data_IF_762422216519
#
_entry.id   IF_762422216519
#
_cell.length_a   1.000
_cell.length_b   1.000
_cell.length_c   1.000
_cell.angle_alpha   90.00
_cell.angle_beta   90.00
_cell.angle_gamma   90.00
#
_symmetry.space_group_name_H-M   'P 1'
#
loop_
_entity.id
_entity.type
_entity.pdbx_description
1 polymer ?
#
# COMPACT_ATOMS: atom_id res chain seq x y z
N UNK A 1 -4.84 25.13 20.98
CA UNK A 1 -5.59 25.52 19.92
C UNK A 1 -5.11 24.47 18.74
N UNK A 2 -3.38 24.11 18.88
CA UNK A 2 -3.68 23.18 17.19
C UNK A 2 -3.77 21.68 17.87
N UNK A 3 -3.67 21.17 19.02
CA UNK A 3 -4.47 19.62 19.32
C UNK A 3 -5.56 19.27 19.02
N UNK A 4 -6.56 20.51 18.90
CA UNK A 4 -8.07 20.31 18.33
C UNK A 4 -8.22 20.15 17.34
N UNK A 5 -7.68 20.79 16.30
CA UNK A 5 -7.59 20.38 14.27
C UNK A 5 -6.66 18.96 14.40
N UNK A 6 -5.42 18.31 14.82
CA UNK A 6 -5.46 17.27 14.55
C UNK A 6 -6.38 16.37 15.22
N UNK A 7 -7.19 16.08 15.94
CA UNK A 7 -8.24 15.32 16.74
C UNK A 7 -9.28 15.34 15.33
N UNK A 8 -9.84 16.70 15.38
CA UNK A 8 -10.56 16.39 13.79
C UNK A 8 -10.06 15.73 12.83
N UNK A 9 -9.16 15.99 12.22
CA UNK A 9 -8.47 15.04 10.96
C UNK A 9 -8.01 13.84 11.11
N UNK A 10 -7.86 13.00 12.49
CA UNK A 10 -7.76 11.68 13.21
C UNK A 10 -9.25 11.22 13.14
N UNK A 11 -10.09 11.74 13.94
CA UNK A 11 -11.53 11.81 13.28
C UNK A 11 -11.88 11.53 12.12
N UNK A 12 -11.73 12.44 11.20
CA UNK A 12 -12.39 12.20 9.72
C UNK A 12 -11.41 11.12 8.60
N UNK A 13 -10.39 10.89 9.47
CA UNK A 13 -9.90 9.69 8.55
C UNK A 13 -10.36 8.13 9.03
N UNK A 14 -10.48 8.04 10.45
CA UNK A 14 -11.41 6.96 11.18
C UNK A 14 -12.74 7.14 10.82
N UNK A 15 -13.39 7.68 10.32
CA UNK A 15 -14.77 7.72 9.78
C UNK A 15 -15.10 7.07 8.25
N UNK A 16 -13.58 7.23 7.32
CA UNK A 16 -13.62 6.69 6.46
C UNK A 16 -13.09 5.55 6.03
N UNK A 17 -13.24 4.03 7.89
CA UNK A 17 -13.13 2.78 7.90
C UNK A 17 -14.69 2.16 7.18
N UNK A 18 -14.55 1.79 6.01
CA UNK A 18 -15.40 1.14 5.71
C UNK A 18 -16.04 0.38 6.70
N UNK A 19 -17.98 0.43 6.74
CA UNK A 19 -18.60 -0.54 7.19
C UNK A 19 -18.75 -1.85 6.37
N UNK A 20 -17.96 -2.94 6.91
CA UNK A 20 -17.55 -3.90 5.93
C UNK A 20 -18.90 -4.41 5.30
N UNK A 21 -19.07 -4.80 4.62
CA UNK A 21 -19.82 -5.69 3.48
C UNK A 21 -19.17 -6.80 4.17
N UNK A 22 -20.54 -7.75 4.10
CA UNK A 22 -20.28 -8.98 4.61
C UNK A 22 -20.05 -9.86 3.34
N UNK A 23 -18.76 -10.52 4.04
CA UNK A 23 -18.01 -11.06 2.47
C UNK A 23 -18.18 -12.07 3.07
N UNK A 24 -19.05 -13.04 1.73
CA UNK A 24 -19.33 -15.04 1.83
C UNK A 24 -18.46 -15.55 2.03
N UNK A 25 -17.59 -15.80 2.36
CA UNK A 25 -16.17 -16.55 2.34
C UNK A 25 -16.34 -17.87 2.45
N UNK A 26 -16.31 -19.17 1.79
CA UNK A 26 -16.52 -20.04 1.60
C UNK A 26 -15.44 -20.74 2.45
N UNK A 27 -14.43 -20.17 2.38
CA UNK A 27 -12.74 -20.78 2.77
C UNK A 27 -12.21 -19.51 3.16
N UNK A 28 -10.82 -20.23 4.00
CA UNK A 28 -9.56 -19.15 4.44
C UNK A 28 -7.90 -19.82 4.26
N UNK A 29 -7.44 -19.53 3.71
CA UNK A 29 -6.00 -19.98 3.03
C UNK A 29 -5.49 -18.80 4.14
N UNK A 30 -4.53 -19.94 4.85
CA UNK A 30 -3.26 -18.86 6.11
C UNK A 30 -2.10 -18.83 5.22
N UNK A 31 -1.67 -17.89 4.35
CA UNK A 31 -0.58 -18.13 3.80
C UNK A 31 1.03 -17.95 4.34
N UNK A 32 0.70 -18.11 5.98
CA UNK A 32 1.99 -17.81 6.83
C UNK A 32 2.50 -17.08 6.66
N UNK A 33 3.77 -17.13 7.41
CA UNK A 33 4.94 -16.02 7.59
C UNK A 33 5.73 -16.13 5.97
N UNK A 34 5.61 -14.87 5.33
CA UNK A 34 6.90 -14.58 4.84
C UNK A 34 8.14 -13.37 4.82
N UNK A 35 9.23 -13.73 5.01
CA UNK A 35 10.32 -12.71 4.89
C UNK A 35 11.34 -11.96 3.97
N UNK A 36 12.11 -11.34 4.07
CA UNK A 36 12.16 -10.36 2.91
C UNK A 36 12.88 -8.86 3.30
N UNK A 37 13.19 -8.70 2.45
CA UNK A 37 14.08 -7.35 2.18
C UNK A 37 13.33 -5.92 1.31
N UNK A 38 13.86 -4.98 1.34
CA UNK A 38 13.60 -3.74 0.56
C UNK A 38 14.47 -2.59 1.10
N UNK A 39 15.13 -3.23 -0.71
CA UNK A 39 16.41 -1.78 -0.91
C UNK A 39 15.91 -0.29 -1.23
N UNK A 40 16.24 0.74 -1.04
CA UNK A 40 15.64 1.67 -1.96
C UNK A 40 16.93 2.65 -2.31
N UNK A 41 17.00 3.49 -3.09
CA UNK A 41 18.05 5.00 -3.43
C UNK A 41 16.93 5.84 -4.22
N UNK A 42 17.42 7.00 -4.00
CA UNK A 42 16.59 8.43 -4.63
C UNK A 42 17.32 9.59 -4.48
N UNK A 43 16.65 10.36 -4.93
CA UNK A 43 17.14 11.62 -5.11
C UNK A 43 16.00 12.61 -4.49
N UNK A 44 15.89 13.94 -3.78
CA UNK A 44 15.00 14.59 -3.16
C UNK A 44 15.86 15.99 -3.81
N UNK A 45 15.07 16.48 -4.72
CA UNK A 45 15.35 17.87 -5.29
C UNK A 45 14.49 19.38 -4.96
N UNK A 46 14.85 20.08 -4.12
CA UNK A 46 14.09 20.89 -4.03
C UNK A 46 14.20 22.15 -4.96
N UNK A 47 13.41 22.17 -6.25
CA UNK A 47 12.89 22.29 -7.11
C UNK A 47 12.54 24.44 -6.82
N UNK A 48 11.84 24.32 -5.98
CA UNK A 48 11.57 25.97 -5.33
C UNK A 48 11.95 25.71 -3.52
N UNK A 49 12.47 26.63 -3.50
CA UNK A 49 13.19 26.70 -1.53
C UNK A 49 11.44 26.69 -1.17
N UNK A 50 11.06 25.47 -0.01
CA UNK A 50 10.36 25.77 1.20
C UNK A 50 9.15 24.98 0.55
N UNK A 51 8.65 25.17 -0.99
CA UNK A 51 7.42 24.64 -1.69
C UNK A 51 7.31 23.74 -2.37
N UNK A 52 8.09 23.51 -3.22
CA UNK A 52 8.07 22.53 -4.26
C UNK A 52 9.57 21.37 -4.38
N UNK A 53 9.34 20.25 -3.85
CA UNK A 53 10.41 18.99 -3.78
C UNK A 53 9.66 18.42 -5.04
N UNK A 54 10.58 17.52 -5.83
CA UNK A 54 10.60 16.75 -6.67
C UNK A 54 11.39 15.77 -6.40
N UNK A 55 11.05 14.40 -6.48
CA UNK A 55 11.74 13.52 -5.62
C UNK A 55 11.76 11.81 -7.21
N UNK A 56 12.84 11.29 -7.27
CA UNK A 56 12.64 10.20 -7.51
C UNK A 56 13.39 9.34 -6.84
N UNK A 57 12.56 8.16 -6.93
CA UNK A 57 13.20 6.69 -6.07
C UNK A 57 13.21 5.62 -6.65
N UNK A 58 14.08 4.47 -6.66
CA UNK A 58 14.35 3.28 -7.22
C UNK A 58 14.21 2.48 -5.90
N UNK A 59 13.41 1.26 -5.87
CA UNK A 59 12.78 0.00 -5.00
C UNK A 59 12.87 -1.04 -4.97
N UNK A 60 14.03 -1.86 -4.68
CA UNK A 60 14.02 -3.49 -5.07
C UNK A 60 13.26 -4.19 -3.96
N UNK A 61 13.05 -5.41 -3.95
CA UNK A 61 11.73 -6.19 -2.97
C UNK A 61 12.22 -7.41 -2.97
N UNK A 62 12.79 -8.44 -1.71
CA UNK A 62 12.99 -9.51 -1.84
C UNK A 62 11.74 -10.15 -1.21
N UNK A 63 11.55 -11.12 -1.68
CA UNK A 63 11.10 -12.05 -0.92
C UNK A 63 11.74 -14.24 -0.65
N UNK A 64 10.25 -14.56 0.32
CA UNK A 64 11.00 -16.18 0.20
C UNK A 64 12.23 -16.09 0.88
N UNK A 65 12.41 -15.80 2.13
CA UNK A 65 13.28 -15.80 2.63
C UNK A 65 14.71 -14.93 2.65
N UNK A 66 14.58 -13.72 1.65
CA UNK A 66 15.40 -13.15 0.85
C UNK A 66 16.08 -13.55 -0.43
N UNK A 67 15.85 -14.48 -0.83
CA UNK A 67 16.08 -15.46 -1.72
C UNK A 67 15.59 -15.16 -3.29
N UNK A 68 14.73 -14.32 -3.26
CA UNK A 68 13.92 -13.85 -4.25
C UNK A 68 13.86 -12.58 -4.67
N UNK A 69 14.38 -12.13 -6.11
CA UNK A 69 13.73 -10.87 -6.52
C UNK A 69 12.33 -10.69 -7.02
N UNK A 70 11.61 -10.16 -6.23
CA UNK A 70 10.04 -9.98 -6.41
C UNK A 70 9.65 -9.11 -7.28
N UNK A 71 9.83 -7.70 -6.31
CA UNK A 71 9.60 -6.50 -6.94
C UNK A 71 10.63 -5.24 -7.71
N UNK A 72 10.06 -4.59 -8.38
CA UNK A 72 11.36 -2.98 -9.22
C UNK A 72 10.30 -2.05 -9.14
N UNK A 73 10.56 -0.98 -8.46
CA UNK A 73 9.64 0.00 -8.28
C UNK A 73 10.80 1.11 -8.87
N UNK A 74 10.37 2.12 -9.89
CA UNK A 74 10.80 3.00 -10.16
C UNK A 74 9.71 4.05 -10.33
N UNK A 75 10.04 5.54 -9.20
CA UNK A 75 8.99 6.05 -8.94
C UNK A 75 8.98 7.39 -9.58
N UNK A 76 8.53 8.71 -9.42
CA UNK A 76 8.56 9.87 -9.78
C UNK A 76 7.42 10.44 -9.36
N UNK A 77 7.90 11.83 -8.42
CA UNK A 77 6.58 12.35 -7.59
C UNK A 77 7.10 14.16 -7.63
N UNK A 78 6.15 14.73 -7.26
CA UNK A 78 6.32 16.07 -7.06
C UNK A 78 5.23 16.52 -6.20
N UNK A 79 6.16 17.20 -5.04
CA UNK A 79 5.06 17.42 -3.29
C UNK A 79 4.93 18.85 -3.23
N UNK A 80 3.99 19.70 -2.82
CA UNK A 80 4.04 21.49 -3.02
C UNK A 80 3.40 20.96 -1.68
N UNK A 81 4.44 22.60 -0.74
CA UNK A 81 3.96 22.77 0.73
C UNK A 81 2.94 23.78 0.23
N UNK A 82 1.55 23.33 0.65
CA UNK A 82 0.16 24.13 0.76
C UNK A 82 0.29 25.06 1.94
N UNK A 83 0.66 24.80 2.77
CA UNK A 83 0.79 25.52 4.29
C UNK A 83 2.20 25.04 4.93
N UNK A 84 2.63 25.52 6.02
CA UNK A 84 3.30 25.02 7.14
C UNK A 84 3.51 23.66 7.59
N UNK A 85 2.28 22.91 7.84
CA UNK A 85 1.67 22.17 8.30
C UNK A 85 1.20 21.07 7.19
N UNK A 86 0.77 21.45 6.06
CA UNK A 86 0.02 21.09 5.11
C UNK A 86 0.79 20.57 4.19
N UNK A 87 1.03 19.85 3.14
CA UNK A 87 1.82 19.35 1.87
C UNK A 87 0.79 18.68 1.01
N UNK A 88 0.77 18.50 -0.49
CA UNK A 88 -0.15 17.75 -1.36
C UNK A 88 1.07 17.65 -2.57
N UNK A 89 0.49 15.86 -2.93
CA UNK A 89 1.55 15.45 -3.61
C UNK A 89 0.93 14.55 -4.73
N UNK A 90 1.64 14.32 -5.67
CA UNK A 90 1.32 13.70 -6.97
C UNK A 90 2.70 12.65 -7.39
N UNK A 91 1.93 11.70 -7.60
CA UNK A 91 3.47 10.62 -7.93
C UNK A 91 2.71 9.82 -8.81
N UNK A 92 3.58 9.30 -10.19
CA UNK A 92 3.95 8.11 -10.71
C UNK A 92 4.91 6.85 -10.35
N UNK A 93 4.52 5.35 -10.60
CA UNK A 93 5.53 4.58 -10.24
C UNK A 93 5.05 3.34 -11.34
N UNK A 94 6.33 3.15 -12.31
CA UNK A 94 6.40 1.82 -12.70
C UNK A 94 7.09 0.73 -11.97
N UNK A 95 5.65 -0.33 -11.84
CA UNK A 95 6.11 -1.73 -11.17
C UNK A 95 6.28 -2.70 -11.67
N UNK A 96 7.61 -3.65 -11.95
CA UNK A 96 7.64 -4.84 -12.06
C UNK A 96 7.53 -5.84 -11.12
N UNK A 97 6.64 -7.06 -11.44
CA UNK A 97 6.66 -7.48 -10.43
C UNK A 97 6.92 -9.15 -11.03
N UNK A 98 7.76 -9.81 -9.99
CA UNK A 98 8.27 -11.53 -10.46
C UNK A 98 7.63 -12.26 -9.89
N UNK A 99 6.54 -13.15 -10.36
CA UNK A 99 5.47 -13.99 -9.72
C UNK A 99 5.87 -15.35 -10.51
N UNK A 100 6.19 -16.41 -9.41
CA UNK A 100 6.57 -17.88 -9.61
C UNK A 100 5.78 -18.45 -10.69
N UNK A 101 4.51 -18.12 -10.72
CA UNK A 101 3.75 -18.61 -11.90
C UNK A 101 3.80 -18.09 -13.30
N UNK A 102 3.69 -16.83 -13.45
CA UNK A 102 3.71 -15.91 -14.68
C UNK A 102 4.86 -15.06 -15.20
N UNK A 103 5.83 -15.59 -14.49
CA UNK A 103 7.67 -14.55 -14.75
C UNK A 103 7.34 -13.07 -14.11
N UNK A 104 7.51 -12.01 -15.28
CA UNK A 104 7.54 -10.88 -14.77
C UNK A 104 6.79 -10.22 -15.18
N UNK A 105 5.64 -9.21 -14.63
CA UNK A 105 4.19 -8.62 -14.63
C UNK A 105 4.92 -7.16 -14.72
N UNK A 106 4.32 -6.40 -15.51
CA UNK A 106 4.28 -4.88 -15.14
C UNK A 106 3.05 -4.47 -15.12
N UNK A 107 2.83 -3.34 -13.98
CA UNK A 107 2.01 -2.03 -13.89
C UNK A 107 2.47 -0.90 -13.86
N UNK A 108 1.65 0.01 -14.12
CA UNK A 108 1.91 1.29 -13.61
C UNK A 108 0.61 1.72 -12.82
N UNK A 109 1.43 2.56 -11.41
CA UNK A 109 0.61 3.20 -10.78
C UNK A 109 0.64 5.06 -10.88
N UNK A 110 -0.68 5.55 -10.37
CA UNK A 110 -0.42 6.84 -10.36
C UNK A 110 -1.43 7.44 -8.80
N UNK A 111 -0.54 8.41 -8.37
CA UNK A 111 -1.14 8.79 -6.96
C UNK A 111 -1.56 9.90 -6.47
N UNK A 112 -2.34 10.38 -6.26
CA UNK A 112 -2.17 11.90 -5.08
C UNK A 112 -2.20 11.58 -3.34
N UNK A 113 -1.18 12.54 -2.93
CA UNK A 113 -1.11 12.69 -1.44
C UNK A 113 -1.33 14.04 -0.68
N UNK A 114 -1.98 13.72 0.58
CA UNK A 114 -2.18 14.63 0.96
C UNK A 114 -1.62 14.27 3.00
N UNK A 115 -0.86 15.37 2.88
CA UNK A 115 0.21 14.95 3.87
C UNK A 115 0.01 16.26 5.15
N UNK A 116 -0.48 16.05 6.75
CA UNK A 116 -0.48 17.22 7.45
C UNK A 116 0.35 16.48 8.86
N UNK A 117 1.52 17.69 9.24
CA UNK A 117 2.72 17.23 9.88
C UNK A 117 2.15 18.66 11.21
N UNK A 118 2.70 17.54 12.69
CA UNK A 118 2.76 18.57 13.59
C UNK A 118 4.36 18.34 14.28
N UNK A 119 4.69 19.63 15.03
CA UNK A 119 5.89 19.01 16.24
C UNK A 119 5.03 19.66 17.26
N UNK A 120 5.47 18.78 18.38
CA UNK A 120 5.24 19.37 19.58
C UNK A 120 6.41 18.44 20.28
N UNK A 121 7.56 19.91 20.99
CA UNK A 121 8.79 20.07 21.64
C UNK A 121 9.61 18.98 20.11
N UNK A 122 9.97 17.90 20.71
CA UNK A 122 10.39 16.86 19.84
C UNK A 122 10.52 15.82 18.90
N UNK A 123 8.58 15.74 19.11
CA UNK A 123 8.29 14.79 18.78
C UNK A 123 7.32 15.41 17.65
N UNK A 124 7.84 14.92 16.21
CA UNK A 124 6.73 15.04 14.88
C UNK A 124 6.21 13.69 14.66
N UNK A 125 4.87 14.29 14.82
CA UNK A 125 3.56 13.52 13.84
C UNK A 125 3.04 13.93 12.91
N UNK A 126 2.81 12.88 12.04
CA UNK A 126 2.21 13.34 10.66
C UNK A 126 1.23 12.34 10.45
N UNK A 127 -0.07 12.83 9.72
CA UNK A 127 -1.04 11.45 8.72
C UNK A 127 -0.67 12.40 7.51
N UNK A 128 -0.62 10.43 6.75
CA UNK A 128 -0.86 11.28 5.38
C UNK A 128 -2.13 10.48 4.47
N UNK A 129 -2.81 10.83 3.77
CA UNK A 129 -3.50 10.36 3.08
C UNK A 129 -3.02 10.19 1.58
N UNK A 130 -3.53 8.86 1.04
CA UNK A 130 -3.15 8.72 -0.10
C UNK A 130 -4.06 7.75 -0.92
N UNK A 131 -4.46 8.34 -2.40
CA UNK A 131 -5.05 7.83 -2.92
C UNK A 131 -4.69 7.02 -4.40
N UNK A 132 -4.81 5.86 -4.97
CA UNK A 132 -3.96 5.25 -5.86
C UNK A 132 -5.04 4.67 -6.53
N UNK A 133 -4.20 4.60 -7.92
CA UNK A 133 -4.74 3.76 -9.24
C UNK A 133 -3.74 2.83 -9.50
N UNK A 134 -3.49 1.79 -9.39
CA UNK A 134 -3.08 0.56 -10.26
C UNK A 134 -3.40 -0.14 -11.28
N UNK A 135 -2.38 0.27 -12.54
CA UNK A 135 -3.32 -0.45 -13.60
C UNK A 135 -2.30 -1.81 -13.99
N UNK A 136 -2.61 -3.01 -14.47
CA UNK A 136 -2.22 -3.97 -15.11
C UNK A 136 -1.41 -3.88 -16.05
N UNK A 137 -0.56 -4.32 -17.03
CA UNK A 137 -0.21 -3.99 -18.00
C UNK A 137 -0.26 -5.26 -18.82
N UNK A 138 -0.94 -5.96 -18.56
CA UNK A 138 -1.53 -7.60 -18.39
C UNK A 138 -2.59 -8.03 -18.59
N UNK A 139 -3.23 -8.12 -19.54
CA UNK A 139 -4.66 -9.34 -19.07
C UNK A 139 -4.82 -10.23 -18.19
N UNK A 140 -6.15 -9.38 -17.72
CA UNK A 140 -7.06 -10.30 -16.60
C UNK A 140 -8.12 -11.14 -16.40
N UNK A 141 -8.41 -11.78 -15.74
CA UNK A 141 -9.99 -12.46 -15.66
C UNK A 141 -10.73 -11.57 -14.57
N UNK A 142 -11.49 -10.37 -15.62
CA UNK A 142 -12.50 -9.72 -15.15
C UNK A 142 -13.02 -9.85 -14.24
N UNK A 143 -13.54 -11.38 -14.05
CA UNK A 143 -14.59 -11.61 -13.12
C UNK A 143 -13.34 -12.07 -11.77
N UNK A 144 -12.31 -12.02 -11.66
CA UNK A 144 -11.63 -12.11 -10.60
C UNK A 144 -11.07 -10.84 -9.82
N UNK A 145 -10.62 -10.36 -11.36
CA UNK A 145 -9.62 -8.73 -10.37
C UNK A 145 -10.31 -7.97 -11.30
N UNK A 146 -10.15 -6.33 -11.10
CA UNK A 146 -9.96 -5.57 -12.02
C UNK A 146 -8.80 -5.15 -12.69
N UNK A 147 -8.77 -4.60 -13.82
CA UNK A 147 -7.81 -4.00 -14.57
C UNK A 147 -6.75 -2.97 -13.62
N UNK A 148 -7.85 -1.92 -13.22
CA UNK A 148 -7.54 -0.92 -12.23
C UNK A 148 -7.85 -0.65 -11.04
N UNK A 149 -6.50 -0.80 -10.15
CA UNK A 149 -7.37 -1.35 -8.68
C UNK A 149 -7.08 0.13 -7.83
N UNK A 150 -7.98 0.91 -7.45
CA UNK A 150 -8.32 1.69 -6.29
C UNK A 150 -7.76 1.34 -5.14
N UNK A 151 -7.12 2.15 -4.45
CA UNK A 151 -7.07 2.43 -2.65
C UNK A 151 -6.45 3.57 -2.53
N UNK A 152 -7.47 3.63 -1.23
CA UNK A 152 -6.78 4.58 0.32
C UNK A 152 -6.21 3.61 0.87
N UNK A 153 -4.97 4.45 0.77
CA UNK A 153 -3.84 4.67 2.14
C UNK A 153 -3.99 5.68 3.16
N UNK A 154 -4.06 5.02 5.14
CA UNK A 154 -3.90 6.11 5.56
C UNK A 154 -2.86 5.75 6.69
N UNK A 155 -1.42 6.62 6.43
CA UNK A 155 -0.71 6.50 7.62
C UNK A 155 -0.35 7.81 8.52
N UNK A 156 -0.34 7.01 9.88
CA UNK A 156 0.30 7.65 10.91
C UNK A 156 1.55 7.74 11.55
N UNK A 157 2.33 8.48 11.51
CA UNK A 157 4.04 8.46 11.44
C UNK A 157 4.55 9.19 12.69
N UNK A 158 5.00 8.80 13.81
CA UNK A 158 5.94 9.80 15.17
C UNK A 158 7.34 9.52 14.92
N UNK A 159 8.20 10.31 14.99
CA UNK A 159 8.96 10.34 15.08
C UNK A 159 9.49 11.49 16.02
N UNK A 160 10.78 11.13 16.52
CA UNK A 160 11.63 11.51 18.14
C UNK A 160 12.92 12.25 17.23
N UNK A 161 13.20 13.62 17.79
CA UNK A 161 14.65 14.32 17.19
C UNK A 161 14.88 14.11 18.73
N UNK A 162 16.09 13.12 18.72
CA UNK A 162 17.34 12.82 19.75
C UNK A 162 18.29 13.99 19.47
N UNK A 163 18.58 14.90 20.51
CA UNK A 163 19.05 15.98 21.26
C UNK A 163 20.80 15.65 20.68
N UNK A 164 21.70 16.48 19.65
CA UNK A 164 22.92 16.09 19.39
C UNK A 164 23.34 15.32 18.69
N UNK A 165 22.18 14.36 18.21
CA UNK A 165 22.38 13.28 17.17
C UNK A 165 22.03 12.97 15.80
N UNK A 166 22.94 12.15 15.29
CA UNK A 166 22.27 12.21 13.66
C UNK A 166 20.89 11.10 13.75
N UNK A 167 20.67 10.55 14.45
CA UNK A 167 19.35 9.52 14.39
C UNK A 167 18.37 9.61 15.08
N UNK A 168 17.04 10.13 14.02
CA UNK A 168 15.71 10.42 14.07
C UNK A 168 14.54 8.86 14.27
N UNK A 169 14.75 8.47 15.48
CA UNK A 169 13.73 7.16 15.50
C UNK A 169 11.92 7.73 15.13
N UNK A 170 11.38 6.47 14.71
CA UNK A 170 10.43 6.74 14.35
C UNK A 170 9.61 5.12 14.11
N UNK A 171 8.14 5.32 14.41
CA UNK A 171 7.46 4.48 14.26
C UNK A 171 5.80 5.13 13.59
N UNK A 172 5.36 3.87 12.57
CA UNK A 172 4.47 4.59 11.47
C UNK A 172 2.75 3.14 11.54
N UNK A 173 2.26 3.14 11.34
CA UNK A 173 1.42 2.62 11.07
C UNK A 173 0.61 3.22 9.91
N UNK A 174 0.15 1.77 8.91
CA UNK A 174 -0.71 2.14 7.68
C UNK A 174 -1.42 1.33 7.12
N UNK A 175 -2.77 1.91 7.38
CA UNK A 175 -4.22 1.09 6.42
C UNK A 175 -3.74 1.14 5.22
N UNK A 176 -4.64 0.10 4.84
CA UNK A 176 -4.94 0.14 2.70
C UNK A 176 -6.28 -0.64 3.15
N UNK A 177 -6.98 0.16 2.19
CA UNK A 177 -8.32 0.35 1.97
C UNK A 177 -8.67 -0.49 0.53
N UNK A 178 -8.70 -1.44 -0.05
CA UNK A 178 -9.13 -1.00 -1.57
C UNK A 178 -10.69 -1.25 -1.77
N UNK A 179 -10.85 0.11 -2.83
CA UNK A 179 -12.38 0.93 -3.07
C UNK A 179 -12.87 0.40 -4.22
N UNK A 180 -12.56 -0.41 -4.71
CA UNK A 180 -13.00 -1.16 -6.17
C UNK A 180 -12.50 -2.27 -5.94
N UNK A 181 -12.85 -3.22 -5.46
CA UNK A 181 -12.97 -4.85 -5.76
C UNK A 181 -13.77 -5.50 -6.50
N UNK A 182 -13.53 -7.09 -7.04
CA UNK A 182 -15.23 -7.53 -7.34
C UNK A 182 -16.10 -7.84 -6.38
N UNK A 183 -17.02 -7.67 -6.66
CA UNK A 183 -18.24 -8.05 -5.39
C UNK A 183 -18.64 -9.21 -5.66
N UNK A 184 -18.56 -9.90 -4.55
CA UNK A 184 -18.84 -11.24 -4.69
C UNK A 184 -20.25 -11.59 -4.61
N UNK A 185 -21.15 -10.47 -4.44
CA UNK A 185 -22.74 -10.37 -4.13
C UNK A 185 -23.31 -11.27 -5.65
N UNK A 186 -22.25 -10.92 -6.48
CA UNK A 186 -22.91 -11.29 -8.10
C UNK A 186 -22.88 -12.31 -8.01
N UNK A 187 -21.98 -13.25 -7.74
CA UNK A 187 -22.08 -14.75 -8.17
C UNK A 187 -23.11 -15.42 -7.34
N UNK A 188 -23.49 -16.31 -8.24
CA UNK A 188 -25.03 -17.10 -7.55
C UNK A 188 -24.56 -18.61 -7.82
N UNK A 189 -25.17 -19.38 -6.90
CA UNK A 189 -25.12 -21.10 -6.66
C UNK A 189 -25.79 -21.33 -8.05
N UNK A 190 -25.80 -22.04 -9.07
CA UNK A 190 -26.64 -22.85 -9.87
C UNK A 190 -26.83 -23.92 -9.90
N UNK A 191 -27.81 -24.51 -8.77
CA UNK A 191 -28.08 -25.54 -8.46
C UNK A 191 -28.32 -26.80 -9.79
N UNK A 192 -28.76 -26.81 -10.69
CA UNK A 192 -28.73 -27.69 -11.66
C UNK A 192 -27.32 -27.65 -12.00
N UNK A 193 -26.40 -27.05 -12.34
CA UNK A 193 -24.66 -26.82 -13.07
C UNK A 193 -24.05 -27.24 -12.40
N UNK A 194 -24.39 -27.11 -10.94
CA UNK A 194 -23.73 -27.40 -9.52
C UNK A 194 -22.73 -27.22 -9.32
N UNK A 195 -22.98 -25.54 -10.04
CA UNK A 195 -21.35 -24.28 -9.76
C UNK A 195 -22.19 -23.26 -9.57
N UNK A 196 -21.01 -22.07 -9.36
CA UNK A 196 -21.27 -20.74 -9.07
C UNK A 196 -21.25 -20.03 -10.66
N UNK A 197 -21.89 -19.18 -11.15
CA UNK A 197 -21.72 -18.66 -12.15
C UNK A 197 -21.85 -17.25 -11.45
N UNK A 198 -21.09 -16.12 -12.60
CA UNK A 198 -21.23 -14.30 -12.28
C UNK A 198 -21.94 -14.02 -13.70
N UNK A 199 -23.08 -13.43 -13.59
CA UNK A 199 -24.09 -12.94 -14.63
C UNK A 199 -23.48 -11.39 -14.71
N UNK A 200 -23.02 -10.57 -13.86
CA UNK A 200 -22.77 -9.34 -14.13
C UNK A 200 -21.38 -9.18 -13.11
N UNK A 201 -20.57 -8.39 -13.21
CA UNK A 201 -19.58 -7.70 -13.34
C UNK A 201 -19.19 -6.83 -12.50
N UNK A 202 -19.31 -6.41 -10.89
CA UNK A 202 -19.04 -4.64 -10.61
C UNK A 202 -17.70 -5.20 -9.59
N UNK A 203 -17.44 -3.99 -9.58
CA UNK A 203 -16.24 -3.36 -8.78
C UNK A 203 -16.70 -2.63 -7.79
N UNK A 204 -17.46 -2.29 -6.62
CA UNK A 204 -18.20 -2.24 -6.18
C UNK A 204 -17.20 -2.22 -4.64
N UNK A 205 -17.11 -3.07 -4.15
CA UNK A 205 -17.18 -4.26 -3.23
C UNK A 205 -15.61 -2.89 -2.56
N UNK A 206 -15.70 -3.10 -1.04
CA UNK A 206 -14.47 -1.78 -0.42
C UNK A 206 -14.08 -2.71 0.96
N UNK A 207 -12.95 -3.01 1.01
CA UNK A 207 -12.69 -3.32 2.31
C UNK A 207 -10.83 -3.25 2.91
N UNK A 208 -10.70 -3.08 3.90
CA UNK A 208 -9.48 -3.60 4.43
C UNK A 208 -8.54 -4.14 3.88
N UNK A 209 -7.51 -4.16 3.09
CA UNK A 209 -7.11 -4.94 2.60
C UNK A 209 -5.32 -5.64 3.22
N UNK A 210 -4.76 -4.20 3.77
CA UNK A 210 -3.49 -4.55 4.38
C UNK A 210 -3.93 -3.11 5.99
N UNK A 211 -2.83 -3.93 7.26
CA UNK A 211 -2.32 -3.23 7.97
C UNK A 211 -1.01 -3.29 7.56
N UNK A 212 -0.36 -2.16 7.93
CA UNK A 212 1.04 -2.08 8.00
C UNK A 212 1.76 -1.78 8.74
N UNK A 213 2.73 -2.43 9.81
CA UNK A 213 3.17 -1.29 10.77
C UNK A 213 5.19 -1.18 10.44
N UNK A 214 5.75 -0.21 10.74
CA UNK A 214 6.81 0.29 10.45
C UNK A 214 7.79 0.94 11.96
N UNK A 215 8.95 0.55 12.02
CA UNK A 215 9.54 1.26 13.46
C UNK A 215 11.06 1.36 12.50
N UNK A 216 11.83 2.37 12.82
CA UNK A 216 12.91 2.58 12.36
C UNK A 216 13.66 3.45 12.22
N UNK A 217 14.58 3.99 11.99
CA UNK A 217 15.96 4.94 12.66
C UNK A 217 16.58 5.77 10.65
N UNK A 218 15.92 7.40 10.79
CA UNK A 218 16.70 8.08 9.82
C UNK A 218 18.02 8.26 10.53
N UNK A 219 19.49 8.10 9.62
CA UNK A 219 20.47 8.38 9.72
C UNK A 219 21.25 9.40 9.13
N UNK A 220 21.17 10.72 9.52
CA UNK A 220 21.41 11.85 8.91
C UNK A 220 22.91 11.68 8.61
N UNK A 221 23.43 10.92 7.43
CA UNK A 221 24.96 10.31 7.47
C UNK A 221 25.52 11.83 7.00
N UNK A 222 25.35 12.58 6.11
CA UNK A 222 26.03 13.80 5.89
C UNK A 222 24.34 15.22 5.76
N UNK A 223 25.29 16.29 5.11
CA UNK A 223 24.15 17.63 5.08
C UNK A 223 23.17 17.06 4.26
N UNK A 224 23.26 16.29 3.06
CA UNK A 224 22.39 15.86 1.81
C UNK A 224 21.98 14.47 1.81
N UNK A 225 22.58 13.79 3.00
CA UNK A 225 22.60 12.46 2.81
C UNK A 225 21.90 11.56 4.20
N UNK A 226 20.74 11.28 3.79
CA UNK A 226 19.76 10.18 4.85
C UNK A 226 19.67 9.07 4.35
N UNK A 227 20.45 8.11 5.30
CA UNK A 227 19.87 6.77 5.44
C UNK A 227 18.80 6.13 6.31
N UNK A 228 17.62 6.05 6.14
CA UNK A 228 16.41 5.12 6.48
C UNK A 228 17.14 3.85 6.89
N UNK A 229 17.09 3.28 8.26
CA UNK A 229 16.85 1.76 8.36
C UNK A 229 15.54 1.22 9.46
N UNK A 230 14.83 0.59 8.55
CA UNK A 230 13.58 -0.14 9.17
C UNK A 230 13.39 -1.61 9.01
N UNK A 231 12.48 -1.73 10.14
CA UNK A 231 11.34 -2.94 10.13
C UNK A 231 10.29 -2.69 9.47
N UNK A 232 9.59 -4.02 8.88
CA UNK A 232 8.04 -3.61 8.45
C UNK A 232 7.52 -5.22 8.62
N UNK A 233 6.40 -4.86 9.29
CA UNK A 233 5.41 -6.26 9.47
C UNK A 233 4.07 -5.72 8.70
N UNK A 234 3.92 -6.56 7.39
CA UNK A 234 2.47 -6.50 6.72
C UNK A 234 1.79 -7.46 7.21
N UNK A 235 0.51 -7.30 7.42
CA UNK A 235 -0.82 -8.28 7.24
C UNK A 235 -1.81 -7.94 6.24
N UNK A 236 -1.91 -9.03 5.72
CA UNK A 236 -2.46 -8.77 4.42
C UNK A 236 -4.10 -9.46 4.17
N UNK A 237 -4.75 -9.12 3.62
CA UNK A 237 -5.95 -9.51 3.37
C UNK A 237 -6.42 -10.15 2.18
N UNK A 238 -6.75 -10.62 1.58
CA UNK A 238 -7.08 -10.41 -0.04
C UNK A 238 -8.32 -11.47 -0.13
N UNK A 239 -9.49 -10.95 -0.78
CA UNK A 239 -10.29 -11.61 -1.38
C UNK A 239 -10.13 -12.67 -2.84
N UNK A 240 -9.75 -13.59 -2.80
CA UNK A 240 -9.62 -14.53 -3.77
C UNK A 240 -10.91 -15.40 -4.27
N UNK A 241 -11.29 -15.05 -5.54
CA UNK A 241 -12.26 -14.97 -6.35
C UNK A 241 -12.00 -16.17 -7.51
N UNK A 242 -12.14 -17.64 -6.85
CA UNK A 242 -11.85 -18.47 -8.74
C UNK A 242 -12.35 -18.85 -9.19
N UNK A 243 -12.76 -18.55 -10.07
CA UNK A 243 -13.82 -18.93 -11.58
C UNK A 243 -12.77 -18.71 -12.92
N UNK A 244 -13.51 -19.01 -13.89
CA UNK A 244 -13.41 -19.13 -15.36
C UNK A 244 -13.15 -17.89 -15.81
N UNK A 245 -12.70 -17.38 -17.00
CA UNK A 245 -12.67 -16.39 -18.10
C UNK A 245 -14.27 -15.96 -18.43
N UNK A 246 -14.86 -17.18 -18.16
CA UNK A 246 -16.55 -16.31 -18.63
C UNK A 246 -17.36 -17.02 -17.48
N UNK A 247 -16.66 -16.57 -16.42
CA UNK A 247 -17.44 -16.34 -15.03
C UNK A 247 -17.78 -17.48 -14.07
N UNK A 248 -17.66 -18.37 -14.54
CA UNK A 248 -17.96 -20.23 -13.86
C UNK A 248 -16.70 -20.58 -13.02
N UNK A 249 -16.97 -21.00 -11.90
CA UNK A 249 -16.28 -21.47 -10.78
C UNK A 249 -15.72 -23.34 -11.69
N UNK A 250 -14.21 -23.24 -11.30
CA UNK A 250 -14.39 -24.73 -11.84
C UNK A 250 -14.58 -25.92 -11.44
N UNK A 251 -14.46 -25.96 -9.81
CA UNK A 251 -14.04 -27.12 -9.79
C UNK A 251 -15.62 -27.29 -8.35
N UNK A 252 -16.29 -28.98 -8.73
CA UNK A 252 -17.03 -29.46 -8.06
C UNK A 252 -16.31 -29.39 -6.32
N UNK A 253 -16.28 -28.89 -5.77
CA UNK A 253 -15.96 -28.69 -4.20
C UNK A 253 -15.24 -27.78 -3.29
N UNK A 254 -14.70 -26.75 -4.52
CA UNK A 254 -13.64 -26.05 -4.26
C UNK A 254 -14.53 -24.73 -3.82
N UNK A 255 -14.12 -23.80 -2.90
CA UNK A 255 -14.83 -22.45 -2.10
C UNK A 255 -14.49 -21.26 -3.94
N UNK A 256 -15.41 -20.60 -4.24
CA UNK A 256 -15.41 -20.22 -4.73
C UNK A 256 -14.70 -18.66 -4.69
N UNK A 257 -14.85 -18.48 -3.35
CA UNK A 257 -14.14 -17.52 -2.48
C UNK A 257 -13.73 -17.54 -1.28
N UNK A 258 -12.51 -17.46 -1.07
CA UNK A 258 -11.42 -17.48 -0.48
C UNK A 258 -10.82 -16.51 0.05
N UNK A 259 -10.73 -15.94 1.61
CA UNK A 259 -9.95 -15.06 1.73
C UNK A 259 -8.40 -15.46 2.58
N UNK A 260 -7.47 -15.17 1.89
CA UNK A 260 -6.00 -15.44 1.97
C UNK A 260 -5.72 -14.33 2.57
N UNK A 261 -5.20 -14.87 3.59
CA UNK A 261 -4.12 -14.17 4.47
C UNK A 261 -2.76 -14.42 4.71
N UNK A 262 -2.09 -13.41 4.67
CA UNK A 262 -0.41 -13.44 5.13
C UNK A 262 0.06 -12.37 5.62
N UNK A 263 1.21 -12.95 6.29
CA UNK A 263 1.56 -12.38 6.92
C UNK A 263 3.33 -11.92 6.27
N UNK A 264 3.87 -10.71 6.35
CA UNK A 264 5.31 -10.47 5.82
C UNK A 264 5.88 -9.88 6.70
N UNK A 265 6.93 -10.37 6.98
CA UNK A 265 8.30 -9.54 8.13
C UNK A 265 9.75 -9.04 7.24
N UNK A 266 9.77 -8.09 7.17
CA UNK A 266 11.06 -7.80 6.41
C UNK A 266 12.01 -6.36 6.99
N UNK A 267 13.21 -6.26 6.31
CA UNK A 267 14.40 -5.40 7.12
C UNK A 267 14.12 -4.52 5.74
N UNK A 268 13.99 -3.18 5.99
CA UNK A 268 14.45 -2.54 4.73
C UNK A 268 15.48 -0.97 4.88
N UNK A 269 16.17 -1.00 4.15
CA UNK A 269 17.33 0.43 3.73
C UNK A 269 16.73 1.23 2.53
N UNK A 270 16.84 2.34 2.99
CA UNK A 270 16.72 3.76 2.15
C UNK A 270 17.89 4.73 2.36
N UNK A 271 18.16 4.95 0.57
CA UNK A 271 19.20 5.55 0.79
C UNK A 271 18.60 7.04 0.28
N UNK A 272 18.92 8.23 0.82
CA UNK A 272 18.19 9.63 -0.24
C UNK A 272 19.37 10.62 -0.21
N UNK A 273 19.31 10.76 -1.22
CA UNK A 273 20.45 12.47 -1.57
C UNK A 273 19.40 13.68 -1.52
N UNK A 274 19.78 14.75 -1.10
CA UNK A 274 19.10 15.73 -0.99
C UNK A 274 19.95 17.24 -1.95
N UNK A 275 19.03 17.08 -3.22
CA UNK A 275 19.61 18.59 -3.90
C UNK A 275 18.96 19.71 -3.06
#
# INVERSE_FOLDING_TARGET
MRIRRLLSFAAAALLALPVGAQVLTYGTDDGGLETGARLSGGVDWTAIPKKLHLKWDEEVRFDSDFGRLHKLYSSVGATYRLTPWLRAGVYGSLINTNSTDNGWRNRVRAGFDLQGSMEADRWKFSLRERLQATTKLYDVNTYQENATAWALKSRIKASYDIPHSRFEPYAAVELRNTLNAVNPAYFKYNKSLGRWDCTDTRYDDIYINRLRFQAGTGWKLARKQLLDIFVVVDSNWNLDIDTSSNGYSRASGAPLLTLKKGVFAGLGLSFTFKL
#
